data_IF_613489912647
#
_entry.id   IF_613489912647
#
_cell.length_a   1.000
_cell.length_b   1.000
_cell.length_c   1.000
_cell.angle_alpha   90.00
_cell.angle_beta   90.00
_cell.angle_gamma   90.00
#
_symmetry.space_group_name_H-M   'P 1'
#
loop_
_entity.id
_entity.type
_entity.pdbx_description
1 polymer ?
#
# COMPACT_ATOMS: atom_id res chain seq x y z
N UNK A 1 -10.99 -25.28 28.52
CA UNK A 1 -11.71 -23.97 27.92
C UNK A 1 -10.80 -22.77 28.69
N UNK A 2 -10.77 -22.27 27.60
CA UNK A 2 -9.69 -20.95 28.11
C UNK A 2 -10.61 -19.74 28.70
N UNK A 3 -9.78 -19.46 29.77
CA UNK A 3 -10.33 -18.67 30.35
C UNK A 3 -10.32 -16.65 29.66
N UNK A 4 -11.42 -16.38 29.49
CA UNK A 4 -11.57 -15.15 28.86
C UNK A 4 -10.89 -14.15 29.67
N UNK A 5 -11.04 -14.64 31.23
CA UNK A 5 -10.14 -13.07 31.72
C UNK A 5 -8.69 -13.52 31.52
N UNK A 6 -8.24 -14.65 31.56
CA UNK A 6 -6.69 -14.73 31.21
C UNK A 6 -6.02 -14.81 29.84
N UNK A 7 -6.57 -14.77 28.78
CA UNK A 7 -6.95 -14.34 27.32
C UNK A 7 -6.37 -12.75 27.32
N UNK A 8 -7.52 -12.20 27.72
CA UNK A 8 -7.20 -10.96 28.34
C UNK A 8 -6.27 -9.90 28.91
N UNK A 9 -6.19 -10.62 30.21
CA UNK A 9 -4.72 -9.84 30.68
C UNK A 9 -3.96 -10.53 30.04
N UNK A 10 -3.62 -11.67 29.87
CA UNK A 10 -2.33 -11.87 28.76
C UNK A 10 -2.13 -10.87 27.48
N UNK A 11 -3.27 -10.29 26.38
CA UNK A 11 -3.17 -9.53 25.65
C UNK A 11 -2.69 -8.12 26.12
N UNK A 12 -3.49 -7.71 26.92
CA UNK A 12 -2.46 -5.79 27.76
C UNK A 12 -1.30 -6.15 28.27
N UNK A 13 -1.44 -7.05 29.28
CA UNK A 13 0.57 -7.49 29.11
C UNK A 13 1.31 -7.42 28.21
N UNK A 14 1.20 -8.01 26.95
CA UNK A 14 1.94 -8.44 26.01
C UNK A 14 2.22 -7.03 25.09
N UNK A 15 1.27 -6.10 24.82
CA UNK A 15 1.26 -4.99 23.92
C UNK A 15 2.17 -4.05 25.41
N UNK A 16 1.40 -4.04 26.43
CA UNK A 16 2.18 -2.89 27.81
C UNK A 16 3.60 -3.15 27.76
N UNK A 17 4.43 -4.27 27.78
CA UNK A 17 5.89 -4.72 28.32
C UNK A 17 6.46 -4.92 26.54
N UNK A 18 5.62 -4.85 25.34
CA UNK A 18 6.62 -4.70 24.66
C UNK A 18 7.68 -3.51 24.08
N UNK A 19 8.58 -3.82 24.32
CA UNK A 19 10.08 -2.43 24.20
C UNK A 19 9.39 -1.77 22.83
N UNK A 20 9.80 -0.69 22.71
CA UNK A 20 9.14 0.57 21.96
C UNK A 20 10.15 0.46 21.10
N UNK A 21 11.83 0.01 21.60
CA UNK A 21 12.62 0.27 20.47
C UNK A 21 12.39 -1.03 19.27
N UNK A 22 11.62 -1.83 19.17
CA UNK A 22 11.55 -3.51 18.46
C UNK A 22 11.26 -2.36 17.42
N UNK A 23 11.81 -3.07 16.17
CA UNK A 23 11.56 -2.60 14.79
C UNK A 23 10.09 -3.87 14.42
N UNK A 24 8.76 -3.43 14.64
CA UNK A 24 8.45 -4.24 14.37
C UNK A 24 8.50 -4.85 12.47
N UNK A 25 8.66 -4.26 11.74
CA UNK A 25 8.99 -4.31 10.48
C UNK A 25 9.91 -5.06 10.03
N UNK A 26 10.96 -5.34 10.98
CA UNK A 26 12.02 -6.59 10.82
C UNK A 26 11.63 -7.43 11.46
N UNK A 27 10.36 -7.39 12.39
CA UNK A 27 10.00 -9.51 13.06
C UNK A 27 9.12 -9.44 12.21
N UNK A 28 8.35 -8.97 11.61
CA UNK A 28 7.35 -9.26 10.43
C UNK A 28 7.98 -9.76 9.38
N UNK A 29 9.57 -9.28 9.07
CA UNK A 29 10.23 -10.03 7.99
C UNK A 29 10.40 -11.51 8.14
N UNK A 30 10.99 -11.54 9.20
CA UNK A 30 11.45 -12.59 9.58
C UNK A 30 10.52 -13.85 10.35
N UNK A 31 8.88 -13.47 10.47
CA UNK A 31 7.97 -13.91 10.08
C UNK A 31 7.77 -14.90 8.91
N UNK A 32 7.69 -13.98 7.75
CA UNK A 32 7.34 -13.95 6.46
C UNK A 32 8.40 -15.33 5.74
N UNK A 33 9.79 -14.92 5.98
CA UNK A 33 10.94 -15.59 6.04
C UNK A 33 10.84 -17.65 6.82
N UNK A 34 10.04 -17.26 7.98
CA UNK A 34 10.12 -18.24 8.65
C UNK A 34 8.73 -19.17 7.82
N UNK A 35 7.96 -18.51 7.69
CA UNK A 35 6.29 -19.40 6.83
C UNK A 35 7.36 -19.79 5.73
N UNK A 36 7.75 -18.93 4.89
CA UNK A 36 8.58 -19.55 3.74
C UNK A 36 8.67 -20.89 3.72
N UNK A 37 10.03 -20.70 5.13
CA UNK A 37 10.63 -22.14 5.11
C UNK A 37 9.66 -23.04 5.49
N UNK A 38 8.79 -23.38 6.21
CA UNK A 38 7.89 -24.22 6.93
C UNK A 38 7.14 -24.22 5.53
N UNK A 39 6.56 -24.13 4.39
CA UNK A 39 6.04 -23.69 3.50
C UNK A 39 5.50 -25.65 3.29
N UNK A 40 5.72 -26.69 3.78
CA UNK A 40 5.47 -27.89 3.29
C UNK A 40 4.81 -28.24 4.41
N UNK A 41 4.99 -27.89 5.57
CA UNK A 41 4.22 -28.21 6.66
C UNK A 41 3.40 -27.19 6.87
N UNK A 42 3.22 -26.23 6.09
CA UNK A 42 2.11 -25.33 6.14
C UNK A 42 0.66 -25.90 5.04
N UNK A 43 1.29 -26.48 3.81
CA UNK A 43 0.70 -27.23 2.94
C UNK A 43 0.18 -28.20 3.26
N UNK A 44 0.78 -29.66 4.00
CA UNK A 44 0.22 -30.29 5.04
C UNK A 44 -0.76 -29.96 6.05
N UNK A 45 -1.04 -29.02 6.85
CA UNK A 45 -1.99 -28.47 7.58
C UNK A 45 -3.06 -28.18 6.61
N UNK A 46 -2.62 -27.49 5.34
CA UNK A 46 -3.50 -26.91 4.21
C UNK A 46 -4.76 -28.21 3.52
N UNK A 47 -4.16 -29.37 3.72
CA UNK A 47 -4.00 -30.30 3.03
C UNK A 47 -5.25 -31.25 3.71
N UNK A 48 -5.18 -31.22 5.04
CA UNK A 48 -6.14 -31.63 5.91
C UNK A 48 -7.44 -30.37 6.16
N UNK A 49 -7.54 -29.17 5.96
CA UNK A 49 -8.79 -28.66 6.28
C UNK A 49 -9.21 -28.64 4.58
N UNK A 50 -8.79 -28.78 3.76
CA UNK A 50 -8.91 -28.86 2.38
C UNK A 50 -9.89 -30.18 2.01
N UNK A 51 -9.21 -31.41 2.78
CA UNK A 51 -10.19 -32.78 3.01
C UNK A 51 -10.80 -32.60 3.37
N UNK A 52 -10.80 -32.02 4.84
CA UNK A 52 -12.43 -32.48 5.47
C UNK A 52 -13.40 -31.04 5.03
N UNK A 53 -13.10 -30.27 3.82
CA UNK A 53 -14.39 -29.80 3.10
C UNK A 53 -14.51 -28.07 4.08
N UNK A 54 -13.49 -28.20 4.57
CA UNK A 54 -13.06 -26.56 5.83
C UNK A 54 -12.36 -25.76 5.28
N UNK A 55 -11.83 -25.94 3.87
CA UNK A 55 -10.60 -24.86 3.86
C UNK A 55 -10.74 -25.25 1.99
N UNK A 56 -10.08 -23.62 1.48
CA UNK A 56 -9.40 -23.63 0.50
C UNK A 56 -7.67 -24.02 0.01
N UNK A 57 -7.51 -24.39 -1.02
CA UNK A 57 -6.46 -24.96 -1.49
C UNK A 57 -5.27 -23.32 -1.46
N UNK A 58 -4.36 -23.56 -0.58
CA UNK A 58 -3.46 -22.52 -0.29
C UNK A 58 -2.53 -21.87 -1.91
N UNK A 59 -2.74 -21.05 -2.03
CA UNK A 59 -1.82 -20.32 -2.86
C UNK A 59 -0.91 -19.54 -2.43
N UNK A 60 0.88 -19.66 -2.75
CA UNK A 60 1.92 -19.46 -1.68
C UNK A 60 2.55 -18.77 -2.80
N UNK A 61 1.54 -18.35 -3.93
CA UNK A 61 2.15 -16.70 -4.56
C UNK A 61 1.63 -15.71 -3.64
N UNK A 62 0.47 -15.40 -2.70
CA UNK A 62 0.01 -14.79 -2.33
C UNK A 62 0.74 -14.18 -1.10
N UNK A 63 1.52 -15.20 -0.78
CA UNK A 63 2.60 -14.62 0.52
C UNK A 63 3.99 -13.87 0.13
N UNK A 64 3.86 -13.76 -0.88
CA UNK A 64 4.80 -13.35 -1.78
C UNK A 64 4.27 -11.54 -1.91
N UNK A 65 3.19 -11.64 -2.67
CA UNK A 65 2.31 -10.61 -2.68
C UNK A 65 2.49 -9.52 -1.68
N UNK A 66 1.46 -10.42 -0.28
CA UNK A 66 2.14 -9.76 0.91
C UNK A 66 3.24 -9.17 1.51
N UNK A 67 4.11 -10.24 1.25
CA UNK A 67 5.75 -9.36 1.70
C UNK A 67 5.91 -7.84 1.10
N UNK A 68 5.84 -8.56 -0.23
CA UNK A 68 6.12 -6.97 -1.06
C UNK A 68 5.57 -5.37 -0.32
N UNK A 69 4.24 -5.79 -0.44
CA UNK A 69 2.66 -4.87 0.26
C UNK A 69 3.29 -4.30 1.47
N UNK A 70 4.02 -4.88 2.46
CA UNK A 70 4.49 -4.90 3.84
C UNK A 70 6.28 -4.62 3.76
N UNK A 71 6.88 -4.54 2.70
CA UNK A 71 8.27 -4.02 2.78
C UNK A 71 7.87 -2.24 2.09
N UNK A 72 6.81 -2.09 1.73
CA UNK A 72 6.41 -0.40 1.51
C UNK A 72 5.79 0.59 2.61
N UNK A 73 5.50 -0.84 3.70
CA UNK A 73 4.95 0.58 4.55
C UNK A 73 6.21 0.94 5.86
N UNK A 74 5.80 2.32 5.40
CA UNK A 74 7.07 3.16 6.68
C UNK A 74 6.60 3.04 8.22
N UNK A 75 7.67 3.08 8.68
CA UNK A 75 7.44 2.89 10.36
C UNK A 75 6.56 4.32 10.93
N UNK A 76 5.49 2.97 11.22
CA UNK A 76 3.98 4.06 11.57
C UNK A 76 3.64 4.09 12.92
N UNK A 77 4.68 3.19 13.80
CA UNK A 77 4.58 3.31 15.37
C UNK A 77 5.45 4.01 15.80
N UNK A 78 4.83 5.46 16.45
CA UNK A 78 5.61 6.31 17.46
C UNK A 78 6.23 7.44 16.01
N UNK A 79 5.86 7.35 15.04
CA UNK A 79 5.82 8.19 13.90
C UNK A 79 5.52 9.57 14.20
N UNK A 80 6.04 10.65 14.01
CA UNK A 80 5.94 12.33 14.37
C UNK A 80 5.42 12.76 13.03
N UNK A 81 4.02 12.92 12.90
CA UNK A 81 3.12 13.38 11.67
C UNK A 81 3.58 14.73 11.68
N UNK A 82 3.86 15.45 12.59
CA UNK A 82 3.99 17.19 12.58
C UNK A 82 4.31 17.33 13.86
N UNK A 83 5.12 19.14 13.86
CA UNK A 83 5.50 19.45 14.99
C UNK A 83 5.99 20.84 14.40
N UNK A 84 5.29 22.16 15.35
CA UNK A 84 5.65 23.73 14.92
C UNK A 84 5.72 23.81 16.29
N UNK A 85 6.64 25.21 16.49
CA UNK A 85 6.73 26.57 17.51
C UNK A 85 5.32 26.98 17.14
N UNK A 86 4.37 27.22 18.88
CA UNK A 86 2.90 28.00 19.26
C UNK A 86 3.88 29.51 19.24
N UNK A 87 3.03 30.09 19.01
CA UNK A 87 2.99 31.84 19.77
C UNK A 87 3.08 31.69 21.08
N UNK A 88 2.57 30.70 22.09
CA UNK A 88 3.19 30.78 23.32
C UNK A 88 4.17 30.17 23.81
N UNK A 89 4.91 30.14 23.07
CA UNK A 89 6.16 29.52 23.10
C UNK A 89 6.34 28.02 23.78
N UNK A 90 5.79 27.12 23.12
CA UNK A 90 6.01 25.91 23.37
C UNK A 90 5.60 24.88 21.83
N UNK A 91 6.17 23.90 22.23
CA UNK A 91 6.17 22.78 20.58
C UNK A 91 5.07 22.04 20.63
N UNK A 92 4.42 22.03 19.73
CA UNK A 92 2.92 21.22 19.31
C UNK A 92 3.16 20.15 18.18
N UNK A 93 2.82 18.95 18.80
CA UNK A 93 3.14 18.00 17.77
C UNK A 93 1.93 16.69 17.62
N UNK A 94 1.63 16.06 16.63
CA UNK A 94 1.00 14.78 16.38
C UNK A 94 1.62 13.66 16.12
N UNK A 95 1.83 12.68 16.90
CA UNK A 95 2.89 11.48 17.22
C UNK A 95 1.44 10.28 16.56
N UNK A 96 1.94 9.57 15.99
CA UNK A 96 0.81 8.03 16.17
C UNK A 96 1.54 7.30 17.53
N UNK A 97 0.49 6.26 17.58
CA UNK A 97 0.68 4.80 18.87
C UNK A 97 -0.36 4.04 18.32
N UNK A 98 0.06 3.09 19.22
CA UNK A 98 -0.55 1.95 19.24
C UNK A 98 -2.19 2.00 19.63
N UNK A 99 -2.82 1.38 19.21
CA UNK A 99 -4.18 1.67 20.03
C UNK A 99 -4.27 0.58 21.37
N UNK A 100 -3.42 -0.57 21.20
CA UNK A 100 -3.34 -1.63 22.71
C UNK A 100 -3.98 -2.86 22.24
N UNK A 101 -4.92 -3.38 22.63
CA UNK A 101 -5.34 -4.61 22.34
C UNK A 101 -6.51 -4.60 20.99
N UNK A 102 -6.95 -5.55 20.44
CA UNK A 102 -7.46 -5.62 19.54
C UNK A 102 -7.65 -6.78 19.57
N UNK A 103 -9.12 -7.22 18.76
CA UNK A 103 -9.94 -8.38 18.60
C UNK A 103 -10.23 -8.34 17.26
N UNK A 104 -10.04 -9.33 16.68
CA UNK A 104 -10.32 -9.65 15.32
C UNK A 104 -11.25 -10.73 15.64
N UNK A 105 -12.52 -10.78 14.92
CA UNK A 105 -13.39 -11.44 14.32
C UNK A 105 -13.76 -11.67 13.10
N UNK A 106 -13.38 -12.94 12.63
CA UNK A 106 -13.48 -13.22 11.57
C UNK A 106 -13.45 -14.82 11.07
N UNK A 107 -14.26 -15.26 9.87
CA UNK A 107 -14.56 -16.35 8.76
C UNK A 107 -13.63 -17.45 8.66
N UNK A 108 -12.09 -17.06 9.34
CA UNK A 108 -11.53 -17.95 9.04
C UNK A 108 -10.40 -18.18 7.65
N UNK A 109 -10.57 -17.10 6.44
CA UNK A 109 -9.49 -16.88 6.00
C UNK A 109 -7.77 -16.66 6.08
N UNK A 110 -7.19 -17.32 5.98
CA UNK A 110 -5.24 -17.24 6.40
C UNK A 110 -4.85 -16.15 5.43
N UNK A 111 -5.36 -15.93 4.54
CA UNK A 111 -4.79 -14.27 3.92
C UNK A 111 -4.83 -13.02 5.13
N UNK A 112 -6.73 -13.37 5.31
CA UNK A 112 -7.31 -12.37 6.02
C UNK A 112 -6.25 -12.20 7.50
N UNK A 113 -6.15 -12.77 7.95
CA UNK A 113 -5.45 -13.88 9.28
C UNK A 113 -4.20 -12.85 8.91
N UNK A 114 -2.90 -13.60 8.57
CA UNK A 114 -1.90 -12.97 7.64
C UNK A 114 -1.62 -11.31 7.83
N UNK A 115 -2.26 -10.96 7.11
CA UNK A 115 -2.41 -9.55 6.60
C UNK A 115 -2.65 -8.52 7.97
N UNK A 116 -3.58 -8.96 9.15
CA UNK A 116 -4.08 -8.53 9.71
C UNK A 116 -3.01 -8.80 11.03
N UNK A 117 -2.43 -9.74 11.26
CA UNK A 117 -1.76 -10.13 12.31
C UNK A 117 -0.24 -9.29 12.13
N UNK A 118 -0.05 -9.26 11.08
CA UNK A 118 1.32 -8.82 10.60
C UNK A 118 1.55 -7.18 10.96
N UNK A 119 -0.06 -6.76 10.48
CA UNK A 119 0.05 -5.01 10.51
C UNK A 119 -0.14 -4.77 12.04
N UNK A 120 -0.66 -5.60 12.41
CA UNK A 120 -1.03 -5.47 14.51
C UNK A 120 0.65 -5.29 15.10
N UNK A 121 1.10 -6.13 14.56
CA UNK A 121 2.66 -6.51 14.71
C UNK A 121 3.40 -5.66 14.72
N UNK A 122 3.28 -4.63 13.37
CA UNK A 122 3.95 -3.90 13.04
C UNK A 122 4.25 -2.33 13.85
N UNK A 123 2.55 -2.52 14.27
CA UNK A 123 2.09 -1.31 15.18
C UNK A 123 1.78 -1.58 16.92
N UNK A 124 2.66 -2.79 17.01
CA UNK A 124 3.02 -2.80 18.55
C UNK A 124 1.65 -3.21 19.01
N UNK A 125 0.52 -3.51 18.64
CA UNK A 125 -0.69 -3.81 19.08
C UNK A 125 -0.90 -5.51 19.55
N UNK A 126 -1.69 -5.75 20.54
CA UNK A 126 -1.97 -7.34 20.59
C UNK A 126 -3.06 -7.33 19.89
N UNK A 127 -3.48 -8.25 19.61
CA UNK A 127 -4.78 -9.45 18.81
C UNK A 127 -5.01 -10.44 19.12
N UNK A 128 -6.43 -10.72 19.56
CA UNK A 128 -7.35 -11.72 20.01
C UNK A 128 -8.05 -11.62 18.85
N UNK A 129 -7.38 -12.95 18.00
CA UNK A 129 -8.02 -13.42 17.12
C UNK A 129 -9.13 -14.27 17.57
N UNK A 130 -10.61 -14.58 17.48
CA UNK A 130 -11.88 -15.12 17.28
C UNK A 130 -12.36 -15.47 16.32
N UNK A 131 -12.60 -16.89 16.42
CA UNK A 131 -13.44 -17.07 15.29
C UNK A 131 -14.72 -18.60 16.08
N UNK A 132 -16.09 -18.53 15.07
CA UNK A 132 -17.24 -19.65 15.71
C UNK A 132 -16.75 -20.58 14.57
N UNK A 133 -16.02 -20.75 13.36
CA UNK A 133 -15.73 -21.82 12.43
C UNK A 133 -14.28 -22.16 12.60
N UNK A 134 -14.57 -23.54 11.83
CA UNK A 134 -13.42 -24.31 12.10
C UNK A 134 -12.67 -24.38 10.77
N UNK A 135 -12.94 -23.63 9.80
CA UNK A 135 -12.49 -23.26 8.35
C UNK A 135 -10.95 -22.60 8.44
N UNK A 136 -10.24 -22.73 8.00
CA UNK A 136 -8.89 -23.18 7.90
C UNK A 136 -8.07 -23.29 9.42
N UNK A 137 -8.47 -24.05 10.13
CA UNK A 137 -8.49 -23.71 11.67
C UNK A 137 -6.97 -24.81 11.62
N UNK A 138 -6.47 -25.19 11.15
CA UNK A 138 -5.21 -26.77 11.50
C UNK A 138 -4.50 -25.66 10.40
N UNK A 139 -4.51 -25.27 9.70
CA UNK A 139 -3.60 -23.90 8.84
C UNK A 139 -3.36 -22.52 10.15
N UNK A 140 -4.28 -22.05 9.95
CA UNK A 140 -4.13 -20.67 10.64
C UNK A 140 -3.77 -21.06 12.01
N UNK A 141 -3.49 -21.64 12.86
CA UNK A 141 -3.22 -22.54 14.06
C UNK A 141 -1.68 -22.81 14.21
N UNK A 142 -1.29 -23.76 12.72
CA UNK A 142 0.13 -23.80 12.37
C UNK A 142 0.78 -22.15 12.58
N UNK A 143 0.49 -21.35 11.32
CA UNK A 143 0.83 -20.04 11.42
C UNK A 143 0.96 -19.33 12.79
N UNK A 144 -0.20 -19.44 13.48
CA UNK A 144 -0.20 -18.78 14.58
C UNK A 144 1.34 -19.24 15.40
N UNK A 145 1.39 -20.62 15.36
CA UNK A 145 2.69 -21.31 16.37
C UNK A 145 3.89 -20.72 15.92
N UNK A 146 4.02 -20.86 14.45
CA UNK A 146 5.00 -20.03 14.14
C UNK A 146 5.93 -18.60 14.14
N UNK A 147 4.35 -17.82 14.17
CA UNK A 147 4.78 -16.55 14.53
C UNK A 147 5.27 -16.16 16.01
N UNK A 148 4.22 -16.88 17.20
CA UNK A 148 5.27 -16.96 18.14
C UNK A 148 5.92 -17.17 18.63
N UNK A 149 6.85 -18.40 17.68
CA UNK A 149 8.29 -18.81 17.81
C UNK A 149 9.45 -17.19 17.61
N UNK A 150 9.17 -16.18 16.20
CA UNK A 150 9.42 -15.42 16.11
C UNK A 150 9.46 -14.32 17.27
N UNK A 151 8.22 -14.07 17.66
CA UNK A 151 7.66 -13.13 19.06
C UNK A 151 9.09 -13.22 20.40
N UNK A 152 8.68 -14.87 20.25
CA UNK A 152 9.54 -15.11 21.58
C UNK A 152 10.98 -15.04 21.17
N UNK A 153 11.56 -15.15 19.83
CA UNK A 153 12.92 -15.21 19.54
C UNK A 153 13.66 -12.91 19.63
N UNK A 154 12.46 -12.84 19.53
CA UNK A 154 12.63 -11.09 19.70
C UNK A 154 12.55 -10.52 20.92
N UNK A 155 12.42 -11.31 21.80
CA UNK A 155 11.74 -11.01 23.86
C UNK A 155 10.27 -10.37 23.70
N UNK A 156 9.46 -10.66 22.59
CA UNK A 156 8.00 -10.33 22.85
C UNK A 156 6.93 -11.50 23.43
N UNK A 157 5.93 -11.09 24.07
CA UNK A 157 5.54 -11.95 24.95
C UNK A 157 4.81 -12.36 23.67
N UNK A 158 4.68 -13.90 23.54
CA UNK A 158 3.95 -14.67 22.68
C UNK A 158 2.66 -14.81 22.55
N UNK A 159 1.77 -14.11 23.85
CA UNK A 159 0.24 -13.48 23.64
C UNK A 159 0.52 -12.40 23.28
N UNK A 160 1.15 -11.54 22.53
CA UNK A 160 0.88 -10.57 21.55
C UNK A 160 -0.09 -11.03 20.68
N UNK A 161 0.07 -12.28 20.19
CA UNK A 161 -1.00 -12.56 19.04
C UNK A 161 -1.50 -14.36 19.45
N UNK A 162 -3.13 -14.31 19.89
CA UNK A 162 -3.52 -15.19 20.58
C UNK A 162 -4.72 -15.26 19.40
N UNK A 163 -5.27 -17.02 19.10
CA UNK A 163 -5.98 -17.33 18.57
C UNK A 163 -7.12 -18.28 19.40
N UNK A 164 -8.01 -18.11 19.24
CA UNK A 164 -9.46 -18.83 19.97
C UNK A 164 -10.54 -19.33 19.29
N UNK A 165 -10.92 -19.98 19.23
CA UNK A 165 -12.20 -20.90 18.53
C UNK A 165 -13.19 -20.79 19.53
N UNK A 166 -14.29 -20.37 20.10
CA UNK A 166 -15.38 -19.76 21.00
C UNK A 166 -16.48 -19.89 20.46
N UNK A 167 -17.50 -20.16 20.81
CA UNK A 167 -18.99 -19.71 20.97
C UNK A 167 -19.19 -18.38 21.47
N UNK A 168 -18.66 -18.36 22.28
CA UNK A 168 -18.68 -17.22 23.66
C UNK A 168 -17.96 -15.78 22.90
N UNK A 169 -18.32 -15.51 21.71
CA UNK A 169 -17.35 -14.39 20.82
C UNK A 169 -18.57 -12.67 21.55
N UNK A 170 -19.66 -13.49 22.45
CA UNK A 170 -20.27 -11.88 23.08
C UNK A 170 -19.50 -11.72 24.21
N UNK A 171 -19.35 -12.50 24.94
CA UNK A 171 -18.73 -12.44 26.30
C UNK A 171 -17.70 -11.89 26.24
N UNK A 172 -16.88 -12.11 25.13
CA UNK A 172 -15.52 -11.38 25.22
C UNK A 172 -15.42 -9.76 24.62
N UNK A 173 -16.45 -9.97 23.71
CA UNK A 173 -16.94 -8.42 23.50
C UNK A 173 -17.53 -7.61 23.97
N UNK A 174 -17.74 -8.05 25.21
CA UNK A 174 -18.88 -7.35 26.52
C UNK A 174 -17.52 -6.73 26.88
N UNK A 175 -16.23 -7.15 27.07
CA UNK A 175 -15.31 -6.72 28.00
C UNK A 175 -14.51 -5.06 27.54
N UNK A 176 -15.53 -4.07 27.29
CA UNK A 176 -15.00 -2.97 26.93
C UNK A 176 -13.70 -2.38 27.73
N UNK A 177 -13.38 -2.45 29.13
CA UNK A 177 -12.11 -2.20 29.36
C UNK A 177 -11.12 -2.57 28.60
N UNK A 178 -10.67 -3.40 28.50
CA UNK A 178 -10.16 -4.63 28.03
C UNK A 178 -9.49 -4.83 26.62
N UNK A 179 -10.34 -4.10 25.71
CA UNK A 179 -10.31 -4.14 23.89
C UNK A 179 -10.31 -2.81 23.77
N UNK A 180 -9.65 -2.14 23.09
CA UNK A 180 -9.97 -0.98 22.35
C UNK A 180 -10.22 -1.27 21.16
N UNK A 181 -10.40 -1.66 20.35
CA UNK A 181 -10.95 -1.65 18.77
C UNK A 181 -11.18 -3.45 18.77
N UNK A 182 -12.58 -3.32 18.03
CA UNK A 182 -12.82 -4.87 17.51
C UNK A 182 -13.07 -4.35 15.78
N UNK A 183 -12.03 -5.73 15.19
CA UNK A 183 -12.78 -5.62 13.84
C UNK A 183 -13.33 -7.11 13.53
N UNK A 184 -13.73 -6.70 12.83
CA UNK A 184 -14.81 -7.71 11.99
C UNK A 184 -14.65 -8.00 10.43
N UNK A 185 -14.02 -9.11 10.03
CA UNK A 185 -13.69 -9.78 8.60
C UNK A 185 -14.68 -10.72 8.03
N UNK A 186 -15.58 -10.54 6.79
CA UNK A 186 -16.01 -11.56 6.36
C UNK A 186 -17.44 -10.54 6.11
N UNK A 187 -18.58 -11.64 5.55
CA UNK A 187 -19.74 -11.02 4.92
C UNK A 187 -20.76 -10.50 6.08
N UNK A 188 -21.79 -9.66 5.47
CA UNK A 188 -22.47 -8.78 5.82
C UNK A 188 -23.41 -9.44 7.22
N UNK A 189 -23.53 -10.51 7.21
CA UNK A 189 -24.44 -11.39 8.43
C UNK A 189 -23.57 -11.65 9.82
N UNK A 190 -21.93 -11.94 9.75
CA UNK A 190 -21.00 -11.72 10.46
C UNK A 190 -21.30 -10.58 11.19
N UNK A 191 -21.20 -9.46 10.24
CA UNK A 191 -20.46 -8.18 10.90
C UNK A 191 -21.78 -7.49 11.43
N UNK A 192 -22.95 -7.91 10.78
CA UNK A 192 -23.70 -7.37 11.49
C UNK A 192 -24.65 -7.97 12.79
N UNK A 193 -23.86 -9.36 13.06
CA UNK A 193 -24.08 -10.01 14.24
C UNK A 193 -22.90 -9.48 15.64
N UNK A 194 -22.07 -9.23 14.84
CA UNK A 194 -20.95 -8.35 15.93
C UNK A 194 -21.07 -7.13 16.40
N UNK A 195 -21.65 -5.93 15.47
CA UNK A 195 -21.94 -4.79 15.73
C UNK A 195 -23.34 -4.65 16.37
N UNK A 196 -24.07 -5.77 16.67
CA UNK A 196 -25.05 -5.84 17.55
C UNK A 196 -24.64 -6.21 19.03
N UNK A 197 -23.57 -7.23 19.21
CA UNK A 197 -23.06 -7.68 20.61
C UNK A 197 -21.94 -7.00 21.18
N UNK A 198 -21.12 -5.97 20.08
CA UNK A 198 -19.95 -5.64 21.04
C UNK A 198 -20.65 -4.29 21.23
N UNK A 199 -20.16 -3.87 22.67
CA UNK A 199 -20.02 -2.62 23.44
C UNK A 199 -18.53 -1.87 23.20
N UNK A 200 -17.26 -2.38 21.95
CA UNK A 200 -16.64 -1.81 21.49
C UNK A 200 -17.34 -1.08 20.36
N UNK A 201 -16.34 -0.44 19.63
CA UNK A 201 -16.51 0.24 18.12
C UNK A 201 -15.73 -0.63 17.64
N UNK A 202 -16.37 -1.36 16.48
CA UNK A 202 -16.33 -2.30 15.63
C UNK A 202 -15.95 -1.88 13.80
N UNK A 203 -15.06 -2.19 13.90
CA UNK A 203 -14.56 -1.92 12.13
C UNK A 203 -14.74 -3.21 11.42
N UNK A 204 -15.84 -2.71 10.28
CA UNK A 204 -16.00 -3.74 9.47
C UNK A 204 -15.27 -3.76 8.30
N UNK A 205 -15.00 -4.83 7.43
CA UNK A 205 -14.01 -5.30 6.20
C UNK A 205 -14.98 -5.92 5.23
N UNK A 206 -15.40 -6.18 4.10
CA UNK A 206 -15.57 -7.38 3.55
C UNK A 206 -14.41 -8.00 2.86
N UNK A 207 -14.65 -9.41 2.15
CA UNK A 207 -13.35 -10.01 1.94
C UNK A 207 -14.44 -11.02 0.86
N UNK A 208 -13.65 -10.80 -0.63
CA UNK A 208 -14.34 -12.12 -1.74
C UNK A 208 -15.62 -12.32 -1.54
N UNK A 209 -16.58 -10.48 -1.71
CA UNK A 209 -17.69 -10.42 -1.63
C UNK A 209 -17.94 -9.44 -2.61
N UNK A 210 -18.78 -9.52 -3.84
CA UNK A 210 -19.05 -8.87 -4.82
C UNK A 210 -19.96 -8.40 -4.79
N UNK A 211 -20.93 -6.91 -5.47
CA UNK A 211 -22.22 -6.50 -5.59
C UNK A 211 -21.58 -5.91 -7.49
N UNK A 212 -22.33 -6.11 -7.80
CA UNK A 212 -22.68 -5.91 -9.57
C UNK A 212 -24.07 -5.08 -9.86
N UNK A 213 -24.51 -3.74 -10.61
CA UNK A 213 -25.58 -3.58 -10.72
C UNK A 213 -25.03 -3.38 -12.50
N UNK A 214 -26.02 -3.81 -12.73
CA UNK A 214 -26.34 -3.58 -14.53
C UNK A 214 -27.33 -2.70 -15.14
N UNK A 215 -27.32 -1.88 -15.25
CA UNK A 215 -28.10 -0.97 -16.21
C UNK A 215 -27.86 -0.95 -17.61
N UNK A 216 -26.67 -1.18 -18.46
CA UNK A 216 -26.54 -1.23 -19.70
C UNK A 216 -25.99 -2.49 -20.22
N UNK A 217 -26.11 -3.62 -21.00
CA UNK A 217 -25.99 -4.35 -21.46
C UNK A 217 -24.86 -4.38 -22.75
N UNK A 218 -23.86 -3.44 -23.01
CA UNK A 218 -23.13 -3.02 -23.99
C UNK A 218 -21.44 -4.21 -23.48
N UNK A 219 -21.37 -4.06 -22.24
CA UNK A 219 -20.56 -5.52 -22.02
C UNK A 219 -21.19 -6.45 -21.42
N UNK A 220 -22.59 -6.80 -21.72
CA UNK A 220 -22.43 -8.77 -21.67
C UNK A 220 -21.07 -9.77 -21.55
N UNK A 221 -21.12 -10.15 -22.31
CA UNK A 221 -19.77 -10.78 -22.15
C UNK A 221 -18.80 -11.08 -21.43
N UNK A 222 -18.78 -9.75 -20.79
CA UNK A 222 -17.61 -9.67 -19.20
C UNK A 222 -18.26 -9.92 -18.16
N UNK A 223 -19.58 -9.39 -18.08
CA UNK A 223 -20.55 -9.98 -17.03
C UNK A 223 -20.49 -11.45 -16.95
N UNK A 224 -21.19 -11.91 -18.03
CA UNK A 224 -21.14 -13.42 -18.16
C UNK A 224 -19.69 -14.00 -17.59
N UNK A 225 -18.91 -13.52 -18.01
CA UNK A 225 -17.74 -14.02 -17.44
C UNK A 225 -17.18 -13.80 -16.19
N UNK A 226 -17.63 -12.98 -15.69
CA UNK A 226 -17.22 -12.22 -14.17
C UNK A 226 -18.40 -13.51 -12.88
N UNK A 227 -19.96 -13.32 -13.86
CA UNK A 227 -20.94 -14.35 -12.80
C UNK A 227 -20.71 -15.71 -12.68
N UNK A 228 -19.99 -16.37 -14.19
CA UNK A 228 -19.65 -17.47 -14.00
C UNK A 228 -17.84 -17.93 -13.18
N UNK A 229 -17.48 -16.84 -13.18
CA UNK A 229 -16.29 -17.39 -11.99
C UNK A 229 -15.93 -17.48 -10.53
N UNK A 230 -17.57 -16.46 -9.92
CA UNK A 230 -17.50 -16.49 -8.65
C UNK A 230 -18.58 -16.65 -8.52
N UNK A 231 -18.93 -17.22 -7.22
CA UNK A 231 -20.18 -17.35 -6.76
C UNK A 231 -20.69 -16.89 -5.61
N UNK A 232 -19.77 -15.80 -4.90
CA UNK A 232 -20.21 -14.74 -3.87
C UNK A 232 -20.75 -13.70 -4.69
N UNK A 233 -21.44 -12.95 -5.62
CA UNK A 233 -21.44 -12.26 -6.27
C UNK A 233 -23.31 -11.74 -6.17
N UNK A 234 -23.81 -10.71 -5.71
CA UNK A 234 -25.12 -10.24 -5.49
C UNK A 234 -25.33 -9.29 -7.04
N UNK A 235 -26.31 -9.47 -7.84
CA UNK A 235 -26.52 -9.14 -8.69
C UNK A 235 -27.69 -8.49 -8.96
N UNK A 236 -27.40 -6.86 -9.23
CA UNK A 236 -28.70 -6.15 -9.18
C UNK A 236 -29.18 -5.56 -10.79
N UNK A 237 -30.39 -5.73 -11.55
CA UNK A 237 -30.73 -5.22 -12.59
C UNK A 237 -31.70 -4.39 -13.23
N UNK A 238 -31.94 -3.75 -13.80
CA UNK A 238 -32.81 -3.05 -14.46
C UNK A 238 -34.27 -3.61 -14.88
N UNK A 239 -35.16 -3.72 -13.77
CA UNK A 239 -36.22 -4.22 -14.68
C UNK A 239 -36.33 -3.92 -16.00
N UNK A 240 -36.48 -3.02 -16.93
CA UNK A 240 -36.51 -2.95 -18.14
C UNK A 240 -35.42 -3.69 -18.91
N UNK A 241 -34.05 -4.19 -18.37
CA UNK A 241 -33.47 -4.97 -19.28
C UNK A 241 -33.57 -6.58 -19.43
N UNK A 242 -33.63 -7.14 -20.33
CA UNK A 242 -33.44 -8.80 -20.59
C UNK A 242 -32.31 -9.27 -20.65
N UNK A 243 -31.78 -10.18 -19.45
CA UNK A 243 -30.69 -10.45 -19.19
C UNK A 243 -30.81 -12.54 -19.65
N UNK A 244 -29.35 -12.71 -19.87
CA UNK A 244 -29.17 -14.16 -20.16
C UNK A 244 -28.93 -15.43 -18.95
N UNK A 245 -29.22 -14.78 -17.83
CA UNK A 245 -28.85 -15.41 -16.20
C UNK A 245 -30.31 -15.09 -15.47
N UNK A 246 -30.38 -16.02 -14.78
CA UNK A 246 -31.42 -16.44 -13.57
C UNK A 246 -31.62 -15.84 -12.31
N UNK A 247 -30.30 -15.74 -11.94
CA UNK A 247 -29.88 -15.19 -10.21
C UNK A 247 -29.87 -14.00 -10.77
N UNK A 248 -30.37 -12.94 -10.25
CA UNK A 248 -30.07 -11.71 -10.15
C UNK A 248 -31.73 -10.62 -9.25
N UNK A 249 -31.55 -9.66 -8.31
CA UNK A 249 -32.39 -9.30 -7.53
C UNK A 249 -32.61 -7.90 -9.05
N UNK A 250 -34.02 -7.69 -9.15
CA UNK A 250 -34.48 -6.66 -10.22
C UNK A 250 -34.61 -5.44 -9.24
N UNK A 251 -34.32 -4.74 -9.92
CA UNK A 251 -34.49 -2.83 -9.24
C UNK A 251 -35.28 -2.17 -10.34
N UNK A 252 -36.20 -1.27 -9.85
CA UNK A 252 -36.87 -0.39 -10.55
C UNK A 252 -36.01 0.67 -11.08
N UNK A 253 -35.25 1.15 -10.47
CA UNK A 253 -34.32 2.45 -10.54
C UNK A 253 -33.47 2.25 -10.55
N UNK A 254 -32.07 3.35 -10.42
CA UNK A 254 -31.15 3.49 -10.03
C UNK A 254 -31.08 3.83 -8.18
N UNK A 255 -31.46 4.88 -7.91
CA UNK A 255 -32.00 4.71 -6.40
C UNK A 255 -31.64 3.61 -5.69
N UNK A 256 -32.88 3.05 -5.89
CA UNK A 256 -33.15 1.80 -5.62
C UNK A 256 -31.77 0.50 -5.79
N UNK A 257 -31.22 0.67 -6.83
CA UNK A 257 -29.80 -0.01 -6.91
C UNK A 257 -28.70 0.29 -5.45
N UNK A 258 -28.57 1.43 -6.01
CA UNK A 258 -27.77 1.98 -4.59
C UNK A 258 -27.87 2.10 -3.45
N UNK A 259 -29.70 2.07 -2.63
CA UNK A 259 -30.08 1.84 -1.83
C UNK A 259 -29.95 0.30 -1.00
N UNK A 260 -30.19 -1.03 -2.16
CA UNK A 260 -30.15 -2.27 -1.82
C UNK A 260 -28.62 -2.75 -1.71
N UNK A 261 -27.68 -1.65 -2.54
CA UNK A 261 -26.20 -2.29 -2.58
C UNK A 261 -25.63 -2.02 -1.32
N UNK A 262 -25.86 -0.67 -0.61
CA UNK A 262 -25.53 -0.21 0.50
C UNK A 262 -25.96 -0.77 1.78
N UNK A 263 -27.35 -1.59 1.90
CA UNK A 263 -27.89 -2.32 2.74
C UNK A 263 -27.34 -3.86 2.92
N UNK A 264 -27.00 -4.06 2.13
CA UNK A 264 -26.69 -5.95 1.33
C UNK A 264 -24.98 -5.94 1.72
N UNK A 265 -24.32 -4.98 1.37
CA UNK A 265 -22.78 -4.87 0.83
C UNK A 265 -22.29 -5.28 2.22
N UNK A 266 -21.11 -5.71 1.40
CA UNK A 266 -20.10 -6.58 2.82
C UNK A 266 -18.85 -5.36 2.99
N UNK A 267 -19.07 -4.23 1.80
CA UNK A 267 -18.03 -3.23 1.58
C UNK A 267 -17.00 -3.68 1.29
N UNK A 268 -16.87 -4.24 0.41
CA UNK A 268 -15.67 -5.11 -0.31
C UNK A 268 -15.36 -4.32 -1.58
N UNK A 269 -16.09 -4.99 -2.93
CA UNK A 269 -15.35 -4.61 -3.66
C UNK A 269 -16.95 -4.56 -4.88
N UNK A 270 -17.65 -3.68 -5.89
CA UNK A 270 -18.81 -3.09 -6.31
C UNK A 270 -18.34 -2.82 -8.00
N UNK A 271 -19.22 -2.95 -8.77
CA UNK A 271 -19.01 -2.97 -10.37
C UNK A 271 -20.49 -2.13 -10.34
N UNK A 272 -20.37 -1.21 -11.72
CA UNK A 272 -21.63 -0.79 -12.13
C UNK A 272 -21.38 -0.96 -13.67
N UNK A 273 -22.20 -1.42 -14.63
CA UNK A 273 -22.25 -1.30 -15.88
C UNK A 273 -23.23 -0.54 -16.58
N UNK A 274 -22.80 0.84 -16.97
CA UNK A 274 -23.97 1.69 -17.84
C UNK A 274 -23.33 2.48 -18.66
N UNK A 275 -24.14 2.93 -19.13
CA UNK A 275 -23.77 3.95 -20.63
C UNK A 275 -24.18 5.24 -19.93
N UNK A 276 -24.44 5.46 -19.01
CA UNK A 276 -25.13 6.93 -18.00
C UNK A 276 -23.77 7.55 -17.18
N UNK A 277 -23.35 8.56 -18.00
CA UNK A 277 -21.90 9.19 -16.93
C UNK A 277 -22.35 9.52 -15.47
N UNK A 278 -23.76 10.21 -15.76
CA UNK A 278 -24.01 10.46 -14.04
C UNK A 278 -24.21 10.07 -13.11
N UNK A 279 -25.30 8.43 -13.40
CA UNK A 279 -25.07 7.15 -13.16
C UNK A 279 -23.38 6.46 -12.23
N UNK A 280 -22.67 6.20 -13.21
CA UNK A 280 -21.28 6.34 -12.94
C UNK A 280 -20.73 7.32 -12.21
N UNK A 281 -20.92 8.40 -11.96
CA UNK A 281 -19.98 9.38 -11.15
C UNK A 281 -21.05 9.54 -9.68
N UNK A 282 -22.52 9.07 -9.64
CA UNK A 282 -23.09 9.07 -8.57
C UNK A 282 -22.57 7.62 -7.62
N UNK A 283 -22.66 6.57 -8.37
CA UNK A 283 -22.23 5.37 -8.02
C UNK A 283 -20.54 5.31 -7.45
N UNK A 284 -19.73 5.70 -7.95
CA UNK A 284 -18.30 6.18 -7.40
C UNK A 284 -18.64 6.77 -5.97
N UNK A 285 -19.31 7.34 -5.76
CA UNK A 285 -19.56 8.48 -4.60
C UNK A 285 -20.02 7.60 -3.28
N UNK A 286 -21.16 7.19 -3.59
CA UNK A 286 -22.48 7.10 -2.96
C UNK A 286 -22.49 5.36 -2.32
N UNK A 287 -21.68 4.03 -3.03
CA UNK A 287 -21.53 3.30 -2.89
C UNK A 287 -20.47 2.99 -1.45
N UNK A 288 -20.91 2.11 -0.78
CA UNK A 288 -20.05 2.23 0.76
C UNK A 288 -19.43 0.80 0.42
N UNK A 289 -18.46 0.47 -0.33
CA UNK A 289 -17.39 -0.33 -0.57
C UNK A 289 -15.87 0.09 -0.81
N UNK A 290 -14.94 -0.75 -0.59
CA UNK A 290 -13.51 -0.09 -0.50
C UNK A 290 -13.15 -0.16 -1.81
N UNK A 291 -13.59 -0.75 -3.02
CA UNK A 291 -13.13 -0.99 -4.34
C UNK A 291 -14.44 -0.76 -5.71
N UNK A 292 -14.03 0.29 -6.26
CA UNK A 292 -15.77 0.53 -6.96
C UNK A 292 -14.94 0.55 -8.49
N UNK A 293 -15.44 -0.27 -9.12
CA UNK A 293 -15.53 0.04 -10.77
C UNK A 293 -16.30 0.19 -11.45
N UNK A 294 -16.23 0.96 -12.90
CA UNK A 294 -16.92 1.35 -13.55
C UNK A 294 -16.99 0.43 -15.34
N UNK A 295 -17.96 -0.32 -16.02
CA UNK A 295 -17.66 -0.81 -16.60
C UNK A 295 -16.77 -1.78 -16.70
N UNK A 296 -16.19 -2.74 -15.42
CA UNK A 296 -15.21 -3.30 -15.28
C UNK A 296 -14.95 -4.38 -14.43
N UNK A 297 -14.34 -5.54 -14.31
CA UNK A 297 -14.38 -6.80 -13.40
C UNK A 297 -14.26 -5.65 -11.95
N UNK A 298 -14.88 -6.25 -10.81
CA UNK A 298 -15.32 -6.18 -9.57
C UNK A 298 -14.08 -7.53 -8.86
N UNK A 299 -13.92 -8.51 -9.50
CA UNK A 299 -12.67 -9.18 -8.76
C UNK A 299 -11.82 -9.04 -9.24
N UNK A 300 -11.43 -8.59 -7.90
CA UNK A 300 -9.87 -8.25 -7.33
C UNK A 300 -9.30 -9.48 -6.94
N UNK A 301 -8.36 -9.77 -7.16
CA UNK A 301 -7.47 -10.99 -7.11
C UNK A 301 -6.79 -10.22 -5.98
N UNK A 302 -6.97 -10.44 -4.76
CA UNK A 302 -6.37 -9.24 -3.55
C UNK A 302 -6.70 -10.00 -2.22
N UNK A 303 -5.32 -9.88 -1.42
CA UNK A 303 -5.47 -9.64 0.24
C UNK A 303 -6.30 -8.24 0.40
N UNK A 304 -7.03 -8.07 1.38
CA UNK A 304 -8.14 -6.92 1.78
C UNK A 304 -7.60 -5.38 1.90
N UNK A 305 -6.13 -5.55 2.26
CA UNK A 305 -5.81 -4.27 2.28
C UNK A 305 -6.28 -3.11 2.87
N UNK A 306 -6.02 -3.73 3.84
CA UNK A 306 -6.95 -2.97 5.44
C UNK A 306 -5.82 -1.86 5.72
N UNK A 307 -6.26 -0.20 5.91
CA UNK A 307 -5.17 0.16 6.02
C UNK A 307 -4.45 0.56 7.45
N UNK A 308 -3.57 0.47 7.27
CA UNK A 308 -2.30 0.27 9.00
C UNK A 308 -3.27 1.70 10.01
N UNK A 309 -3.36 2.58 9.22
CA UNK A 309 -3.79 3.59 10.07
C UNK A 309 -4.58 3.44 10.72
N UNK A 310 -5.60 1.96 10.47
CA UNK A 310 -6.84 1.46 11.39
C UNK A 310 -6.28 1.16 12.89
N UNK A 311 -5.09 0.64 12.78
CA UNK A 311 -4.35 -0.15 13.67
C UNK A 311 -3.89 1.48 14.61
N UNK A 312 -4.08 2.48 14.46
CA UNK A 312 -3.12 3.47 15.29
C UNK A 312 -4.11 4.29 15.84
N UNK A 313 -3.50 5.42 17.02
CA UNK A 313 -4.30 6.31 17.43
C UNK A 313 -3.42 7.67 17.06
N UNK A 314 -3.65 8.60 16.85
CA UNK A 314 -3.14 9.98 17.10
C UNK A 314 -3.27 11.16 18.31
N UNK A 315 -1.72 10.93 18.87
CA UNK A 315 -1.98 11.91 19.99
C UNK A 315 -1.78 13.05 19.68
N UNK A 316 -2.04 13.89 20.48
CA UNK A 316 -1.56 14.87 20.36
C UNK A 316 -0.40 16.00 21.23
N UNK A 317 0.51 16.07 21.36
CA UNK A 317 1.72 16.37 22.27
C UNK A 317 2.13 17.80 22.17
N UNK A 318 2.26 17.89 23.50
CA UNK A 318 2.64 19.74 23.60
C UNK A 318 3.65 20.00 24.83
N UNK A 319 5.18 19.97 24.30
CA UNK A 319 6.40 19.79 24.67
C UNK A 319 6.54 21.90 24.91
N UNK A 320 7.93 21.82 26.00
CA UNK A 320 8.28 22.76 26.59
C UNK A 320 8.78 23.59 25.47
N UNK A 321 8.99 24.75 24.81
CA UNK A 321 10.19 24.81 23.84
C UNK A 321 11.52 24.74 24.54
N UNK A 322 12.22 24.06 24.28
CA UNK A 322 13.99 24.45 24.32
C UNK A 322 14.09 26.25 24.60
N UNK A 323 13.73 26.92 24.26
CA UNK A 323 14.30 28.48 23.82
C UNK A 323 12.90 28.71 24.54
N UNK A 324 12.01 28.99 25.79
CA UNK A 324 11.13 29.70 26.28
C UNK A 324 11.92 29.92 27.48
N UNK A 325 11.99 31.18 28.02
CA UNK A 325 12.71 31.82 29.41
C UNK A 325 12.25 30.74 30.72
N UNK A 326 12.84 29.88 31.71
CA UNK A 326 12.62 29.04 32.76
C UNK A 326 12.23 27.89 32.23
N UNK A 327 12.86 27.26 31.30
CA UNK A 327 12.65 26.10 30.72
C UNK A 327 13.83 25.41 30.75
N UNK A 328 15.21 25.86 30.59
CA UNK A 328 16.55 25.80 30.82
C UNK A 328 17.26 24.51 31.22
N UNK A 329 16.56 24.57 32.77
CA UNK A 329 16.55 22.98 33.68
C UNK A 329 15.80 22.08 33.34
N UNK A 330 14.60 21.88 31.82
CA UNK A 330 14.03 20.85 32.01
C UNK A 330 15.26 19.62 31.18
N UNK A 331 15.14 18.50 32.32
CA UNK A 331 16.14 17.63 31.69
C UNK A 331 15.49 16.49 30.83
N UNK A 332 13.99 16.63 30.08
CA UNK A 332 13.44 15.70 29.83
C UNK A 332 14.41 15.98 27.57
N UNK A 333 14.83 15.06 27.46
CA UNK A 333 15.36 14.57 26.08
C UNK A 333 14.72 13.31 25.65
N UNK A 334 14.09 14.39 24.69
CA UNK A 334 12.82 13.02 23.91
C UNK A 334 13.40 12.46 22.71
N UNK A 335 13.49 11.57 22.86
CA UNK A 335 13.76 10.01 22.15
C UNK A 335 13.56 10.64 20.41
N UNK A 336 12.76 10.83 20.43
CA UNK A 336 11.55 11.63 19.25
C UNK A 336 11.58 12.92 18.57
N UNK A 337 12.08 13.47 19.71
CA UNK A 337 12.91 14.85 19.13
C UNK A 337 14.10 15.22 18.83
N UNK A 338 14.76 14.30 19.25
CA UNK A 338 16.40 14.02 19.04
C UNK A 338 16.25 13.73 17.63
N UNK A 339 15.61 12.64 17.17
CA UNK A 339 15.39 11.73 16.34
C UNK A 339 14.89 12.99 15.06
N UNK A 340 13.83 13.22 15.23
CA UNK A 340 13.33 14.42 14.50
C UNK A 340 14.43 16.05 13.90
N UNK A 341 15.19 16.19 15.16
CA UNK A 341 15.97 17.26 14.75
C UNK A 341 16.78 16.81 14.44
N UNK A 342 17.33 15.65 14.38
CA UNK A 342 18.41 14.82 13.59
C UNK A 342 18.29 14.28 12.06
N UNK A 343 17.23 13.87 11.76
CA UNK A 343 16.02 13.49 10.69
C UNK A 343 15.62 14.90 9.98
N UNK A 344 15.72 15.72 10.43
CA UNK A 344 15.97 17.72 9.70
C UNK A 344 16.82 17.79 9.48
N UNK A 345 17.78 17.99 10.20
CA UNK A 345 19.31 17.83 10.23
C UNK A 345 20.19 17.21 9.04
N UNK A 346 19.63 15.94 8.57
CA UNK A 346 19.87 15.04 7.33
C UNK A 346 19.07 15.95 6.37
N UNK A 347 18.09 15.77 6.38
CA UNK A 347 16.99 16.39 5.13
C UNK A 347 17.79 17.87 4.82
N UNK A 348 18.29 18.90 5.93
CA UNK A 348 19.03 20.31 4.88
C UNK A 348 20.23 19.54 4.57
N UNK A 349 21.34 18.64 5.22
CA UNK A 349 22.15 18.32 4.27
C UNK A 349 22.33 17.62 3.10
N UNK A 350 21.24 16.86 2.94
CA UNK A 350 20.71 16.10 1.73
C UNK A 350 20.16 17.45 0.45
N UNK A 351 19.58 18.11 1.36
CA UNK A 351 18.88 19.79 0.14
C UNK A 351 20.59 20.57 -0.43
N UNK A 352 21.28 20.64 1.30
CA UNK A 352 22.61 21.16 -0.06
C UNK A 352 24.25 20.38 -0.09
N UNK A 353 23.98 19.33 -0.50
CA UNK A 353 24.43 18.36 -1.36
C UNK A 353 23.52 18.71 -2.32
N UNK A 354 22.35 18.31 -3.07
CA UNK A 354 21.60 18.11 -4.08
C UNK A 354 22.12 19.97 -4.57
N UNK A 355 22.07 21.00 -4.43
CA UNK A 355 22.26 22.25 -4.94
C UNK A 355 23.38 22.25 -5.00
N UNK A 356 24.74 21.69 -4.16
CA UNK A 356 26.07 21.46 -4.78
C UNK A 356 25.80 20.82 -5.83
N UNK A 357 25.30 19.62 -6.08
CA UNK A 357 25.92 18.96 -7.16
C UNK A 357 25.63 19.61 -8.24
N UNK A 358 23.74 20.32 -8.11
CA UNK A 358 23.15 21.08 -9.82
C UNK A 358 24.43 22.26 -9.99
N UNK A 359 24.85 22.59 -8.90
CA UNK A 359 25.64 24.26 -9.32
C UNK A 359 27.41 23.17 -9.81
N UNK A 360 27.37 22.50 -9.86
CA UNK A 360 29.02 21.76 -10.50
C UNK A 360 28.35 20.83 -12.38
N UNK A 361 27.06 20.43 -11.99
CA UNK A 361 26.82 20.11 -13.23
C UNK A 361 26.52 21.00 -14.53
N UNK A 362 25.86 22.14 -13.70
CA UNK A 362 25.76 23.66 -14.68
C UNK A 362 26.94 23.98 -15.14
N UNK A 363 27.95 24.06 -14.16
CA UNK A 363 29.47 24.52 -14.75
C UNK A 363 29.63 23.69 -15.72
N UNK A 364 29.73 22.39 -15.75
CA UNK A 364 30.62 21.12 -16.76
C UNK A 364 29.46 21.20 -18.12
N UNK A 365 28.35 21.75 -17.76
CA UNK A 365 27.23 21.52 -18.86
C UNK A 365 27.84 23.25 -20.17
N UNK A 366 28.24 24.41 -19.40
CA UNK A 366 28.52 25.58 -19.53
C UNK A 366 29.62 25.20 -19.86
N UNK A 367 30.58 24.33 -19.24
CA UNK A 367 31.96 24.33 -20.57
C UNK A 367 31.78 23.40 -21.34
N UNK A 368 30.82 22.15 -21.13
CA UNK A 368 30.71 21.60 -22.55
C UNK A 368 29.92 22.26 -23.50
N UNK A 369 29.42 23.53 -23.54
CA UNK A 369 28.79 24.25 -24.58
C UNK A 369 29.66 25.38 -25.53
N UNK A 370 30.77 25.43 -24.71
CA UNK A 370 31.76 26.40 -25.01
C UNK A 370 32.64 25.62 -25.98
N UNK A 371 33.07 24.22 -25.33
CA UNK A 371 33.70 23.55 -26.44
C UNK A 371 33.03 22.85 -27.39
N UNK A 372 31.70 22.61 -27.73
CA UNK A 372 30.59 22.32 -28.74
C UNK A 372 30.89 23.57 -29.52
N UNK A 373 30.67 24.92 -29.31
CA UNK A 373 31.25 25.83 -30.30
C UNK A 373 31.94 26.79 -30.54
N UNK A 374 33.38 25.82 -30.41
CA UNK A 374 34.77 26.03 -30.61
C UNK A 374 34.91 24.77 -31.79
N UNK A 375 34.01 23.91 -31.55
CA UNK A 375 34.37 22.64 -32.32
C UNK A 375 33.70 23.00 -33.87
N UNK A 376 32.43 23.67 -33.33
CA UNK A 376 31.57 24.09 -34.59
C UNK A 376 32.40 25.59 -35.40
N UNK A 377 32.40 26.65 -34.79
CA UNK A 377 33.74 27.24 -35.59
C UNK A 377 35.22 26.89 -36.55
N UNK A 378 35.68 25.89 -35.56
CA UNK A 378 36.68 24.80 -36.27
C UNK A 378 36.26 23.90 -37.48
N UNK A 379 35.10 23.49 -37.48
CA UNK A 379 34.50 22.92 -38.62
C UNK A 379 34.28 24.06 -39.70
N UNK A 380 33.28 25.24 -39.30
CA UNK A 380 32.94 25.87 -40.53
C UNK A 380 34.31 26.68 -40.96
N UNK A 381 35.61 26.68 -40.85
CA UNK A 381 36.59 27.53 -41.07
C UNK A 381 37.40 26.54 -41.98
N UNK A 382 37.09 25.14 -41.76
CA UNK A 382 37.28 23.66 -42.36
C UNK A 382 36.84 23.62 -43.47
N UNK A 383 35.28 23.79 -43.58
CA UNK A 383 34.66 23.49 -44.66
C UNK A 383 34.69 24.78 -45.57
N UNK A 384 35.40 25.98 -45.17
CA UNK A 384 35.58 27.85 -45.80
C UNK A 384 36.45 27.32 -47.07
N UNK A 385 37.80 26.64 -46.11
CA UNK A 385 39.29 26.56 -46.78
C UNK A 385 38.93 25.59 -47.67
N UNK A 386 38.40 24.45 -47.50
CA UNK A 386 37.72 23.34 -48.21
C UNK A 386 37.29 24.13 -49.98
N UNK A 387 35.97 24.61 -49.52
CA UNK A 387 35.39 24.88 -50.74
C UNK A 387 36.37 26.07 -51.26
N UNK A 388 37.33 27.01 -50.38
CA UNK A 388 38.32 27.85 -51.16
C UNK A 388 39.49 27.15 -52.46
N UNK A 389 39.51 26.17 -51.57
CA UNK A 389 40.61 25.12 -52.69
C UNK A 389 39.64 24.16 -53.98
N UNK A 390 38.18 23.69 -53.06
CA UNK A 390 37.17 23.13 -54.89
C UNK A 390 37.35 24.38 -55.75
N UNK A 391 37.29 25.63 -55.25
CA UNK A 391 36.62 26.76 -56.59
C UNK A 391 38.07 27.11 -56.98
N UNK A 392 39.41 26.78 -56.66
CA UNK A 392 40.80 27.01 -57.20
C UNK A 392 40.98 26.23 -57.96
N UNK A 393 40.95 25.00 -58.16
CA UNK A 393 40.62 23.89 -58.58
C UNK A 393 39.69 23.80 -59.76
N UNK A 394 38.47 23.92 -59.46
CA UNK A 394 37.84 24.40 -60.70
C UNK A 394 37.89 25.70 -61.72
N UNK A 395 38.69 26.94 -61.00
CA UNK A 395 38.85 27.56 -61.86
C UNK A 395 40.36 27.29 -62.59
N UNK A 396 41.27 26.57 -62.51
CA UNK A 396 42.29 25.61 -62.86
C UNK A 396 42.05 24.72 -64.00
N UNK A 397 41.01 24.00 -63.68
CA UNK A 397 40.34 23.02 -64.47
C UNK A 397 39.89 22.89 -65.54
N UNK A 398 39.06 24.40 -65.32
CA UNK A 398 38.43 24.68 -66.77
C UNK A 398 39.08 25.45 -67.47
N UNK A 399 40.70 26.81 -66.88
CA UNK A 399 40.87 27.25 -67.62
C UNK A 399 41.88 26.44 -69.21
N UNK A 400 42.09 25.07 -67.84
CA UNK A 400 43.27 24.32 -68.73
C UNK A 400 42.19 23.61 -69.36
N UNK A 401 40.93 23.45 -69.64
CA UNK A 401 39.85 22.77 -70.16
C UNK A 401 39.72 23.72 -71.63
N UNK A 402 39.74 24.56 -71.89
CA UNK A 402 39.63 26.05 -72.82
C UNK A 402 40.72 26.18 -73.87
N UNK A 403 41.98 26.64 -72.87
CA UNK A 403 43.17 27.34 -73.17
C UNK A 403 43.83 26.08 -74.00
N UNK A 404 43.91 25.28 -73.39
CA UNK A 404 45.49 24.15 -73.37
C UNK A 404 46.56 24.87 -72.14
N UNK A 405 47.26 23.67 -71.73
CA UNK A 405 48.35 24.21 -70.79
C UNK A 405 49.25 25.16 -71.68
N UNK A 406 49.61 26.49 -70.87
CA UNK A 406 50.81 27.18 -71.00
C UNK A 406 51.75 26.79 -69.72
N UNK A 407 52.62 27.26 -70.19
CA UNK A 407 53.53 28.07 -68.72
C UNK A 407 53.29 28.96 -67.49
N UNK A 408 52.48 29.29 -67.96
CA UNK A 408 52.25 31.08 -67.13
C UNK A 408 50.74 30.30 -66.28
N UNK A 409 50.15 29.50 -66.80
CA UNK A 409 48.61 28.88 -65.88
C UNK A 409 49.46 28.34 -64.75
N UNK A 410 50.41 27.13 -65.13
CA UNK A 410 51.46 26.21 -64.12
C UNK A 410 52.09 27.53 -63.11
N UNK A 411 52.59 28.53 -62.79
CA UNK A 411 53.12 29.50 -61.91
C UNK A 411 51.73 30.22 -61.44
N UNK A 412 50.95 30.83 -61.58
CA UNK A 412 49.54 31.34 -61.70
C UNK A 412 48.60 29.95 -60.34
N UNK A 413 48.83 28.95 -60.76
CA UNK A 413 48.61 27.72 -60.38
C UNK A 413 49.16 27.90 -58.58
N UNK A 414 50.34 27.67 -58.47
CA UNK A 414 51.55 28.02 -57.25
C UNK A 414 50.93 28.80 -56.40
N UNK A 415 50.53 29.82 -57.21
CA UNK A 415 50.42 31.44 -56.47
C UNK A 415 49.44 31.60 -55.83
N UNK A 416 48.50 30.82 -56.51
CA UNK A 416 47.16 30.63 -55.62
C UNK A 416 46.72 29.34 -54.62
N UNK A 417 47.96 28.78 -54.50
CA UNK A 417 47.60 28.21 -53.79
C UNK A 417 48.73 28.02 -52.34
N UNK A 418 49.48 29.08 -52.40
CA UNK A 418 50.51 29.53 -51.24
C UNK A 418 49.73 30.31 -50.48
#
# INVERSE_FOLDING_TARGET
MNNIREILGNAIMAHTNMDFNIDGRKVVKNILELLEENKEDIDKANKIDVKNHNGFKLNFSMLQKLNNKLKDIEDAYRNVVYMNQNENNYLQGKQTDKLGTICLVYDGNTYCLLEFVLKGIITHNSIIITSESDYMKATNELIIILIKRILEAYGIDKNLVQIIYTSRTEELLSNSTSINKVFVIGNKSLQDKIKKVSKVEVICKGYNNFDIYIEDLTNITLIQKIINENENIDIYVRNDLSVPFENYIGVEDFEEAIGQINFNTSGYSSSIFTNNYQNASIFLREIKTDNISVNSSPLIEGIIDIDINLFLIRKNMFYPSPLADGTENNKFKFPTMRAILEKNREKEIQKENCEQLRKKLKTQLEQKDLEIKDLKKQLSESQNLANKYINIFKKSFFSRLFSGLSKKDIENDNKLIS
#
